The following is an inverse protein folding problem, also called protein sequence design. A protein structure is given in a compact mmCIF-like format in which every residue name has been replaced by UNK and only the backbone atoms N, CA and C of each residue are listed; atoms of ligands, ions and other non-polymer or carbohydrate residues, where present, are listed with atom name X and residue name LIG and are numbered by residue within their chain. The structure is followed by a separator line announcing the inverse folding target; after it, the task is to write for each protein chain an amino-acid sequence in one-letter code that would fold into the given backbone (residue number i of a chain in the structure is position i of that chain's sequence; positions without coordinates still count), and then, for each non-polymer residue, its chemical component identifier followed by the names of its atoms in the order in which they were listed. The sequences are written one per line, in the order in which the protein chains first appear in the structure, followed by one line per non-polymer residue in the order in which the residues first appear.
data_IF_563251534908
#
_entry.id   IF_563251534908
#
_cell.length_a   1.000
_cell.length_b   1.000
_cell.length_c   1.000
_cell.angle_alpha   90.00
_cell.angle_beta   90.00
_cell.angle_gamma   90.00
#
_symmetry.space_group_name_H-M   'P 1'
#
loop_
_entity.id
_entity.type
_entity.pdbx_description
1 polymer ?
#
# COMPACT_ATOMS: atom_id res chain seq x y z
N UNK A 1 10.17 22.57 -19.58
CA UNK A 1 10.95 21.98 -19.01
C UNK A 1 10.32 20.20 -19.31
N UNK A 2 11.50 19.44 -19.73
CA UNK A 2 10.82 18.07 -19.82
C UNK A 2 10.78 17.42 -18.63
N UNK A 3 9.61 16.92 -17.97
CA UNK A 3 9.88 16.53 -16.54
C UNK A 3 10.14 15.01 -16.45
N UNK A 4 10.82 14.73 -16.27
CA UNK A 4 11.49 13.27 -16.26
C UNK A 4 10.93 12.93 -15.08
N UNK A 5 10.36 11.70 -15.09
CA UNK A 5 9.34 10.93 -14.29
C UNK A 5 10.08 9.46 -14.44
N UNK A 6 11.03 9.48 -13.33
CA UNK A 6 11.85 8.14 -12.74
C UNK A 6 11.00 7.55 -12.01
N UNK A 7 10.43 6.15 -13.03
CA UNK A 7 9.77 4.77 -12.02
C UNK A 7 10.92 5.26 -10.80
N UNK A 8 9.65 4.96 -9.33
CA UNK A 8 10.64 4.52 -8.21
C UNK A 8 10.11 3.30 -8.16
N UNK A 9 11.04 2.18 -7.58
CA UNK A 9 10.87 0.57 -7.78
C UNK A 9 10.15 0.43 -6.22
N UNK A 10 9.23 -0.35 -6.08
CA UNK A 10 8.15 -0.78 -5.10
C UNK A 10 9.09 -2.14 -4.65
N UNK A 11 9.16 -1.58 -2.94
CA UNK A 11 9.78 -2.49 -2.28
C UNK A 11 9.12 -3.04 -1.50
N UNK A 12 9.45 -4.73 -1.73
CA UNK A 12 8.84 -5.66 -0.68
C UNK A 12 9.17 -5.62 0.76
N UNK A 13 8.24 -5.52 1.81
CA UNK A 13 8.29 -5.07 3.39
C UNK A 13 7.32 -5.74 4.05
N UNK A 14 7.74 -5.72 5.33
CA UNK A 14 6.71 -6.43 6.03
C UNK A 14 6.20 -4.80 6.60
N UNK A 15 4.45 -5.63 6.92
CA UNK A 15 4.10 -4.24 7.70
C UNK A 15 4.28 -3.59 8.75
N UNK A 16 5.05 -4.47 9.73
CA UNK A 16 5.49 -3.87 11.00
C UNK A 16 6.75 -3.15 10.89
N UNK A 17 7.34 -3.37 9.81
CA UNK A 17 8.59 -1.89 9.05
C UNK A 17 7.89 -1.02 8.48
N UNK A 18 6.78 -0.87 7.94
CA UNK A 18 6.30 0.08 7.12
C UNK A 18 5.67 0.87 8.57
N UNK A 19 5.04 0.22 9.51
CA UNK A 19 4.46 1.24 10.59
C UNK A 19 5.56 1.82 10.87
N UNK A 20 6.57 0.85 11.98
CA UNK A 20 7.17 1.49 12.79
C UNK A 20 8.57 2.59 12.08
N UNK A 21 8.58 2.80 10.85
CA UNK A 21 9.70 3.27 10.15
C UNK A 21 8.99 4.94 9.95
N UNK A 22 10.17 6.19 10.27
CA UNK A 22 10.11 7.33 9.73
C UNK A 22 9.03 8.09 8.75
N UNK A 23 8.32 8.38 8.55
CA UNK A 23 7.31 8.88 7.95
C UNK A 23 8.40 10.44 7.09
N UNK A 24 8.58 10.73 6.00
CA UNK A 24 9.29 12.07 5.71
C UNK A 24 8.35 12.76 4.49
N UNK A 25 7.55 13.71 4.91
CA UNK A 25 7.20 14.80 4.02
C UNK A 25 8.04 15.74 3.38
N UNK A 26 8.13 15.30 2.08
CA UNK A 26 8.97 16.20 0.83
C UNK A 26 8.42 17.41 0.72
N UNK A 27 9.03 18.34 0.16
CA UNK A 27 8.61 20.06 -0.27
C UNK A 27 8.26 19.75 -1.72
N UNK A 28 7.31 20.67 -1.80
CA UNK A 28 6.69 21.07 -3.04
C UNK A 28 6.25 19.80 -3.73
N UNK A 29 7.19 19.45 -4.96
CA UNK A 29 6.42 18.23 -5.79
C UNK A 29 7.39 16.98 -5.61
N UNK A 30 8.23 16.52 -4.84
CA UNK A 30 8.73 15.73 -4.07
C UNK A 30 7.57 14.88 -3.91
N UNK A 31 7.96 12.87 -4.23
CA UNK A 31 6.93 12.16 -3.20
C UNK A 31 7.55 12.40 -1.91
N UNK A 32 6.69 11.83 -1.11
CA UNK A 32 6.89 11.89 0.05
C UNK A 32 7.15 9.93 0.34
N UNK A 33 7.89 9.41 1.03
CA UNK A 33 8.17 8.75 1.54
C UNK A 33 8.89 7.73 2.94
N UNK A 34 9.20 6.44 3.37
CA UNK A 34 9.42 6.32 4.33
C UNK A 34 10.96 5.89 4.70
N UNK A 35 11.58 6.72 6.03
CA UNK A 35 12.98 6.12 5.87
C UNK A 35 13.60 4.95 6.42
N UNK A 36 14.02 3.25 5.71
CA UNK A 36 13.75 1.95 6.11
C UNK A 36 15.25 1.93 6.03
N UNK A 37 16.10 1.28 6.89
CA UNK A 37 17.53 1.20 6.71
C UNK A 37 18.72 2.11 5.88
N UNK A 38 18.30 3.26 6.28
CA UNK A 38 19.14 4.25 5.49
C UNK A 38 18.81 4.52 4.01
N UNK A 39 17.95 4.12 3.84
CA UNK A 39 17.13 4.08 2.06
C UNK A 39 15.75 4.76 2.16
N UNK A 40 15.42 5.86 1.14
CA UNK A 40 13.93 6.26 0.51
C UNK A 40 13.33 5.17 -0.22
N UNK A 41 12.19 5.10 1.03
CA UNK A 41 11.09 4.11 0.23
C UNK A 41 10.13 4.26 -0.18
N UNK A 42 10.19 4.90 -1.32
CA UNK A 42 8.83 5.94 -1.93
C UNK A 42 7.56 5.10 -2.82
N UNK A 43 7.55 3.51 -2.68
CA UNK A 43 6.78 2.95 -3.30
C UNK A 43 6.79 1.72 -2.33
N UNK A 44 5.76 0.80 -2.03
CA UNK A 44 5.41 -0.20 -0.77
C UNK A 44 4.72 -1.47 -2.21
N UNK A 45 5.15 -2.62 -1.40
CA UNK A 45 4.97 -3.61 -2.06
C UNK A 45 4.65 -4.51 -0.98
N UNK A 46 2.80 -5.13 -0.64
CA UNK A 46 2.94 -6.00 0.56
C UNK A 46 2.30 -6.77 0.01
N UNK A 47 2.47 -7.99 0.43
CA UNK A 47 1.35 -9.10 0.46
C UNK A 47 0.90 -9.85 1.65
N UNK A 48 -0.35 -9.71 1.96
CA UNK A 48 -1.18 -9.85 3.33
C UNK A 48 -2.66 -10.38 2.54
N UNK A 49 -3.44 -11.05 4.07
CA UNK A 49 -4.57 -11.41 4.08
C UNK A 49 -5.50 -9.56 4.19
N UNK A 50 -6.43 -10.35 3.71
CA UNK A 50 -7.61 -8.90 3.88
C UNK A 50 -8.13 -9.27 5.49
N UNK A 51 -8.33 -8.70 6.15
CA UNK A 51 -8.82 -9.13 7.22
C UNK A 51 -10.43 -8.10 7.50
N UNK A 52 -10.63 -6.86 6.83
CA UNK A 52 -11.47 -6.25 6.82
C UNK A 52 -11.46 -5.41 5.52
N UNK A 53 -12.66 -4.73 4.96
CA UNK A 53 -12.87 -4.11 4.26
C UNK A 53 -14.49 -3.28 4.54
N UNK A 54 -13.64 -1.82 4.34
CA UNK A 54 -14.76 -0.73 4.80
C UNK A 54 -14.89 0.03 3.98
N UNK A 55 -16.69 0.99 3.80
CA UNK A 55 -16.82 1.35 2.26
C UNK A 55 -17.64 1.11 1.51
N UNK A 56 -18.31 1.73 0.13
CA UNK A 56 -18.48 1.18 -0.75
C UNK A 56 -18.18 2.17 -1.78
N UNK A 57 -18.28 2.31 -3.09
CA UNK A 57 -17.95 2.79 -4.05
C UNK A 57 -16.29 4.07 -4.16
N UNK A 58 -16.09 4.62 -4.30
CA UNK A 58 -14.58 5.93 -4.41
C UNK A 58 -14.06 5.86 -2.84
N UNK A 59 -14.77 5.29 -1.83
CA UNK A 59 -14.08 5.62 -0.78
C UNK A 59 -14.05 3.89 0.20
N UNK A 60 -13.73 3.19 -0.96
CA UNK A 60 -13.14 1.90 -0.13
C UNK A 60 -12.08 1.47 0.13
N UNK A 61 -11.81 1.27 1.46
CA UNK A 61 -10.25 0.28 1.98
C UNK A 61 -10.62 -0.52 2.12
N UNK A 62 -9.57 -1.50 2.08
CA UNK A 62 -9.04 -2.37 2.89
C UNK A 62 -8.00 -2.63 3.98
N UNK A 63 -8.23 -3.41 5.30
CA UNK A 63 -7.28 -3.40 6.30
C UNK A 63 -6.57 -5.03 5.54
N UNK A 64 -5.25 -5.19 5.86
CA UNK A 64 -4.17 -5.95 4.86
C UNK A 64 -3.35 -6.59 6.29
N UNK A 65 -3.56 -7.67 6.84
CA UNK A 65 -2.39 -8.14 7.89
C UNK A 65 -1.74 -9.69 7.02
N UNK A 66 -0.29 -9.05 7.61
CA UNK A 66 0.87 -9.68 6.61
C UNK A 66 1.15 -10.96 7.61
N UNK A 67 0.70 -11.38 9.06
CA UNK A 67 1.15 -11.57 9.71
C UNK A 67 2.20 -11.00 10.90
N UNK A 68 2.60 -9.70 10.63
CA UNK A 68 3.49 -9.15 11.08
C UNK A 68 2.67 -7.70 12.27
N UNK A 69 1.84 -7.24 11.48
CA UNK A 69 0.88 -6.27 11.74
C UNK A 69 -0.12 -6.23 10.64
N UNK A 70 -0.76 -4.99 10.89
CA UNK A 70 -2.31 -4.62 10.27
C UNK A 70 -2.07 -3.33 9.41
N UNK A 71 -1.94 -3.17 8.10
CA UNK A 71 -2.26 -1.32 7.45
C UNK A 71 -3.31 -1.37 6.42
N UNK A 72 -3.83 -0.02 6.58
CA UNK A 72 -4.79 0.02 5.40
C UNK A 72 -4.58 0.29 4.48
N UNK A 73 -5.30 0.03 3.12
CA UNK A 73 -5.08 0.60 1.94
C UNK A 73 -6.40 0.87 1.54
N UNK A 74 -6.18 2.44 1.05
CA UNK A 74 -7.22 3.43 0.21
C UNK A 74 -6.61 3.42 -1.30
N UNK A 75 -7.99 4.18 -1.61
CA UNK A 75 -7.73 4.60 -2.99
C UNK A 75 -8.79 6.08 -2.62
N UNK A 76 -8.66 7.01 -3.35
CA UNK A 76 -9.33 7.96 -3.56
C UNK A 76 -10.01 8.31 -4.78
N UNK A 77 -8.84 7.63 -6.32
CA UNK A 77 -9.48 8.08 -7.60
C UNK A 77 -9.89 6.88 -8.10
N UNK A 78 -10.22 5.96 -7.63
CA UNK A 78 -9.86 4.95 -7.93
C UNK A 78 -10.43 3.74 -7.20
N UNK A 79 -11.59 3.62 -6.66
CA UNK A 79 -12.13 2.50 -5.16
C UNK A 79 -12.16 1.23 -5.95
N UNK A 80 -12.63 1.07 -7.78
CA UNK A 80 -13.04 -0.04 -8.22
C UNK A 80 -11.75 -1.23 -8.04
N UNK A 81 -10.54 -0.60 -7.70
CA UNK A 81 -9.25 -1.48 -7.68
C UNK A 81 -9.57 -2.52 -6.62
N UNK A 82 -10.59 -1.90 -5.58
CA UNK A 82 -11.19 -3.45 -4.57
C UNK A 82 -12.42 -3.96 -4.80
N UNK A 83 -13.09 -3.82 -5.85
CA UNK A 83 -14.19 -4.32 -6.05
C UNK A 83 -14.43 -5.90 -6.22
N UNK A 84 -13.45 -6.55 -7.01
CA UNK A 84 -13.35 -7.76 -6.52
C UNK A 84 -12.76 -8.38 -5.00
N UNK A 85 -11.97 -7.79 -4.29
CA UNK A 85 -11.47 -8.10 -3.27
C UNK A 85 -12.53 -8.31 -2.11
N UNK A 86 -12.46 -9.15 -1.55
CA UNK A 86 -13.01 -9.75 -0.22
C UNK A 86 -12.37 -10.36 1.19
N UNK A 87 -12.63 -9.64 2.26
CA UNK A 87 -12.03 -10.28 3.42
C UNK A 87 -11.99 -11.95 3.37
N UNK A 88 -10.54 -12.41 3.79
CA UNK A 88 -10.31 -13.99 3.82
C UNK A 88 -9.03 -13.38 2.66
N UNK A 89 -9.46 -12.71 1.33
CA UNK A 89 -8.39 -12.68 0.07
C UNK A 89 -6.96 -12.56 0.76
N UNK A 90 -6.16 -13.31 -0.26
CA UNK A 90 -4.53 -13.24 -0.30
C UNK A 90 -4.43 -11.60 -1.31
N UNK A 91 -3.76 -10.96 -1.26
CA UNK A 91 -3.47 -9.73 -2.17
C UNK A 91 -2.27 -9.34 -2.01
N UNK A 92 -1.94 -8.86 -3.11
CA UNK A 92 -0.28 -8.18 -3.34
C UNK A 92 -1.31 -6.55 -3.63
N UNK A 93 -0.45 -5.41 -2.43
CA UNK A 93 -0.91 -4.40 -3.22
C UNK A 93 0.58 -3.22 -3.05
N UNK A 94 0.52 -2.90 -4.15
CA UNK A 94 1.54 -1.91 -4.43
C UNK A 94 0.93 0.00 -4.42
N UNK A 95 1.65 0.59 -3.57
CA UNK A 95 1.00 1.88 -3.46
C UNK A 95 2.00 2.63 -2.94
N UNK A 96 2.14 4.26 -1.91
CA UNK A 96 2.49 5.25 -2.04
C UNK A 96 2.51 5.48 -0.43
N UNK A 97 3.36 5.25 0.31
CA UNK A 97 3.07 5.65 1.90
C UNK A 97 2.39 6.88 2.10
N UNK A 98 1.50 7.33 2.77
CA UNK A 98 0.69 8.47 3.47
C UNK A 98 0.94 8.34 5.00
N UNK A 99 1.22 9.26 5.88
CA UNK A 99 0.39 9.50 7.29
C UNK A 99 -0.79 10.63 7.15
N UNK A 100 -1.37 10.33 8.08
CA UNK A 100 -2.33 11.43 8.61
C UNK A 100 -3.10 11.14 9.85
N UNK A 101 -2.88 11.94 10.97
CA UNK A 101 -3.11 11.75 12.07
C UNK A 101 -2.03 10.59 12.93
N UNK A 102 -0.53 10.59 12.62
CA UNK A 102 0.44 9.73 12.95
C UNK A 102 -0.33 8.26 12.77
N UNK A 103 -1.35 7.97 11.61
CA UNK A 103 -1.53 6.65 11.09
C UNK A 103 -0.51 6.71 9.68
N UNK A 104 -0.10 5.42 9.57
CA UNK A 104 0.46 5.17 8.34
C UNK A 104 -0.51 3.74 7.51
N UNK A 105 -0.82 4.64 5.97
CA UNK A 105 -1.29 4.19 5.55
C UNK A 105 -0.82 3.82 4.37
N UNK A 106 -1.50 2.89 3.12
CA UNK A 106 -0.57 2.52 1.66
C UNK A 106 -2.05 3.55 0.63
N UNK A 107 -1.56 4.50 0.13
CA UNK A 107 -2.53 4.89 -0.88
C UNK A 107 -2.03 3.84 -2.39
N UNK A 108 -3.36 3.31 -2.18
CA UNK A 108 -3.18 1.77 -3.12
C UNK A 108 -3.21 2.68 -4.97
N UNK A 109 -1.99 1.92 -5.45
CA UNK A 109 -1.88 2.09 -7.05
C UNK A 109 -2.76 0.62 -7.59
N UNK A 110 -2.12 -0.44 -7.52
CA UNK A 110 -2.55 -1.63 -7.69
C UNK A 110 -2.76 -2.73 -6.17
N UNK A 111 -4.04 -3.61 -6.52
CA UNK A 111 -4.30 -4.80 -5.32
C UNK A 111 -4.71 -5.83 -7.04
N UNK A 112 -4.37 -6.73 -6.27
CA UNK A 112 -4.26 -7.86 -7.10
C UNK A 112 -4.43 -8.93 -6.35
N UNK A 113 -5.62 -9.98 -6.34
CA UNK A 113 -5.67 -10.83 -5.59
C UNK A 113 -4.65 -12.04 -6.21
N UNK A 114 -4.40 -13.08 -4.71
CA UNK A 114 -2.90 -14.14 -5.45
C UNK A 114 -4.06 -15.64 -5.12
N UNK A 115 -4.14 -15.74 -6.81
CA UNK A 115 -4.59 -17.19 -7.03
C UNK A 115 -3.95 -17.89 -6.71
N UNK A 116 -4.38 -19.08 -5.93
CA UNK A 116 -3.02 -20.38 -5.95
C UNK A 116 -3.57 -21.23 -7.18
N UNK A 117 -3.04 -20.82 -8.02
CA UNK A 117 -3.19 -22.50 -9.22
C UNK A 117 -2.74 -23.80 -8.84
N UNK A 118 -3.40 -24.40 -8.58
CA UNK A 118 -3.21 -26.09 -8.14
C UNK A 118 -2.81 -26.71 -9.36
N UNK A 119 -1.09 -26.61 -9.85
CA UNK A 119 -1.03 -27.59 -11.53
C UNK A 119 -0.96 -28.69 -10.56
N UNK A 120 -2.02 -29.65 -10.73
CA UNK A 120 -2.15 -30.63 -10.31
C UNK A 120 -2.16 -32.02 -11.69
#
# INVERSE_FOLDING_TARGET
MIQNWKRQIAYKLNVNDIISSKYVKSEGLNPNYLEINAKEVFRLNVIGVVVEKMGHGHHAAIIIDDGTSKISSRSFENSLIFDEINVGDIVLVIGKPREFSSEKYILAEIVKKIMKTRII
#
